data_IF_296942389446
#
_entry.id   IF_296942389446
#
_cell.length_a   1.000
_cell.length_b   1.000
_cell.length_c   1.000
_cell.angle_alpha   90.00
_cell.angle_beta   90.00
_cell.angle_gamma   90.00
#
_symmetry.space_group_name_H-M   'P 1'
#
loop_
_entity.id
_entity.type
_entity.pdbx_description
1 polymer ?
#
# COMPACT_ATOMS: atom_id res chain seq x y z
N UNK A 1 -26.13 -5.34 5.50
CA UNK A 1 -26.30 -4.71 7.26
C UNK A 1 -24.93 -4.59 7.83
N UNK A 2 -24.20 -3.67 8.02
CA UNK A 2 -23.47 -3.18 9.43
C UNK A 2 -23.87 -3.38 10.59
N UNK A 3 -23.34 -4.02 11.43
CA UNK A 3 -23.47 -3.87 12.57
C UNK A 3 -22.05 -3.25 13.38
N UNK A 4 -22.45 -2.36 14.57
CA UNK A 4 -21.81 -1.53 15.66
C UNK A 4 -20.59 -2.76 15.62
N UNK A 5 -19.39 -2.45 15.53
CA UNK A 5 -17.70 -2.92 16.37
C UNK A 5 -17.74 -2.00 17.35
N UNK A 6 -17.72 -2.51 18.53
CA UNK A 6 -17.22 -2.16 19.81
C UNK A 6 -15.67 -2.00 19.66
N UNK A 7 -14.84 -1.00 20.08
CA UNK A 7 -13.36 -0.97 20.27
C UNK A 7 -13.03 0.77 20.28
N UNK A 8 -12.03 1.09 20.55
CA UNK A 8 -11.38 1.90 20.07
C UNK A 8 -10.22 2.38 18.63
N UNK A 9 -10.21 3.18 18.38
CA UNK A 9 -9.94 3.76 17.38
C UNK A 9 -8.14 3.31 17.20
N UNK A 10 -7.34 2.60 16.63
CA UNK A 10 -5.79 2.58 16.42
C UNK A 10 -5.18 3.82 16.22
N UNK A 11 -5.53 4.28 14.87
CA UNK A 11 -4.89 5.49 14.71
C UNK A 11 -5.24 6.89 16.00
N UNK A 12 -3.72 7.64 16.25
CA UNK A 12 -3.86 8.54 16.83
C UNK A 12 -3.51 7.86 18.91
N UNK A 13 -3.59 6.39 18.69
CA UNK A 13 -3.84 6.12 20.08
C UNK A 13 -2.35 5.21 20.65
N UNK A 14 -1.51 5.07 21.77
CA UNK A 14 -0.69 4.72 21.81
C UNK A 14 -0.41 3.02 20.52
N UNK A 15 -1.45 2.32 21.01
CA UNK A 15 -1.60 1.48 19.94
C UNK A 15 -1.00 1.54 18.32
N UNK A 16 -1.26 3.01 17.68
CA UNK A 16 -0.83 2.97 15.99
C UNK A 16 0.70 2.86 16.41
N UNK A 17 1.44 2.73 17.52
CA UNK A 17 2.95 2.55 17.68
C UNK A 17 3.58 1.21 18.17
N UNK A 18 2.64 0.21 18.94
CA UNK A 18 2.95 -0.88 19.23
C UNK A 18 3.14 -2.12 18.16
N UNK A 19 4.38 -2.50 18.90
CA UNK A 19 4.40 -3.85 17.07
C UNK A 19 3.18 -4.81 17.68
N UNK A 20 2.83 -5.26 19.02
CA UNK A 20 1.67 -6.33 19.14
C UNK A 20 0.42 -6.07 18.36
N UNK A 21 0.00 -4.54 17.92
CA UNK A 21 -0.99 -4.25 16.73
C UNK A 21 -0.64 -4.59 15.55
N UNK A 22 0.46 -4.56 15.36
CA UNK A 22 1.07 -5.19 13.68
C UNK A 22 0.77 -6.33 13.84
N UNK A 23 1.26 -6.74 14.16
CA UNK A 23 1.39 -8.35 14.81
C UNK A 23 -0.46 -8.82 14.71
N UNK A 24 -1.28 -8.71 15.28
CA UNK A 24 -2.22 -8.81 15.35
C UNK A 24 -3.05 -7.89 13.79
N UNK A 25 -2.57 -7.27 12.96
CA UNK A 25 -2.82 -6.67 12.23
C UNK A 25 -2.15 -7.31 10.63
N UNK A 26 -1.31 -8.13 10.90
CA UNK A 26 -0.60 -8.99 10.01
C UNK A 26 -1.57 -10.29 10.02
N UNK A 27 -2.12 -10.68 11.37
CA UNK A 27 -2.91 -11.89 11.34
C UNK A 27 -4.11 -11.31 10.62
N UNK A 28 -5.03 -10.63 10.84
CA UNK A 28 -6.03 -9.97 10.51
C UNK A 28 -6.27 -10.33 9.00
N UNK A 29 -5.09 -9.03 8.03
CA UNK A 29 -4.68 -9.50 6.47
C UNK A 29 -4.83 -10.54 6.14
N UNK A 30 -3.73 -11.89 7.03
CA UNK A 30 -3.56 -12.90 6.30
C UNK A 30 -5.02 -13.63 6.17
N UNK A 31 -5.79 -13.78 7.42
CA UNK A 31 -6.73 -13.89 7.14
C UNK A 31 -8.10 -13.97 6.07
N UNK A 32 -8.11 -12.78 5.32
CA UNK A 32 -9.02 -11.41 4.25
C UNK A 32 -8.14 -12.30 3.06
N UNK A 33 -7.07 -12.37 2.64
CA UNK A 33 -6.03 -13.04 1.80
C UNK A 33 -6.81 -14.56 0.70
N UNK A 34 -8.17 -14.38 1.06
CA UNK A 34 -8.70 -15.61 0.38
C UNK A 34 -8.29 -15.65 -1.22
N UNK A 35 -7.49 -16.69 -1.42
CA UNK A 35 -7.17 -16.88 -3.01
C UNK A 35 -8.26 -16.76 -3.91
N UNK A 36 -8.21 -16.49 -5.19
CA UNK A 36 -9.04 -16.08 -6.42
C UNK A 36 -8.05 -16.52 -7.85
N UNK A 37 -9.02 -15.75 -8.88
CA UNK A 37 -8.72 -15.84 -10.18
C UNK A 37 -7.07 -14.97 -10.21
N UNK A 38 -6.43 -16.28 -11.00
CA UNK A 38 -5.14 -15.86 -11.70
C UNK A 38 -6.04 -14.36 -12.89
N UNK A 39 -5.58 -13.67 -12.31
CA UNK A 39 -5.89 -12.07 -13.42
C UNK A 39 -4.76 -12.23 -14.28
N UNK A 40 -5.27 -12.05 -15.80
CA UNK A 40 -4.40 -11.91 -17.45
C UNK A 40 -4.13 -9.99 -17.13
N UNK A 41 -4.98 -9.44 -16.44
CA UNK A 41 -5.32 -7.77 -16.86
C UNK A 41 -4.75 -7.21 -16.03
N UNK A 42 -4.82 -7.59 -14.56
CA UNK A 42 -4.66 -6.76 -13.13
C UNK A 42 -3.55 -5.92 -13.24
N UNK A 43 -1.93 -6.44 -13.87
CA UNK A 43 -1.16 -6.01 -14.10
C UNK A 43 -1.02 -4.89 -15.03
N UNK A 44 -1.53 -5.30 -16.47
CA UNK A 44 -1.37 -4.16 -17.14
C UNK A 44 -2.55 -2.92 -16.93
N UNK A 45 -3.53 -3.50 -16.18
CA UNK A 45 -4.66 -2.55 -16.05
C UNK A 45 -3.78 -1.06 -15.02
N UNK A 46 -2.80 -1.66 -13.96
CA UNK A 46 -2.12 -0.82 -13.40
C UNK A 46 -1.04 -0.57 -13.77
N UNK A 47 -0.53 -0.65 -14.66
CA UNK A 47 0.58 -0.17 -15.84
C UNK A 47 -0.35 1.27 -16.28
N UNK A 48 -1.07 0.73 -16.94
CA UNK A 48 -2.10 1.70 -17.67
C UNK A 48 -2.51 3.12 -17.18
N UNK A 49 -2.83 2.75 -15.79
CA UNK A 49 -3.76 3.94 -14.63
C UNK A 49 -2.35 4.46 -14.46
N UNK A 50 -1.16 3.85 -14.07
CA UNK A 50 -0.05 4.71 -13.47
C UNK A 50 0.41 5.65 -14.60
N UNK A 51 -0.14 5.18 -15.73
CA UNK A 51 0.74 6.29 -17.40
C UNK A 51 -0.74 7.02 -16.92
N UNK A 52 -1.83 7.07 -16.79
CA UNK A 52 -2.68 8.20 -16.94
C UNK A 52 -2.83 9.75 -15.80
N UNK A 53 -1.98 8.74 -14.54
CA UNK A 53 -1.72 9.32 -13.09
C UNK A 53 -0.46 10.64 -13.69
N UNK A 54 0.71 9.90 -14.33
CA UNK A 54 1.71 10.38 -14.95
C UNK A 54 1.27 12.11 -15.73
N UNK A 55 0.70 11.60 -16.90
CA UNK A 55 0.01 12.61 -17.47
C UNK A 55 -0.94 13.49 -16.86
N UNK A 56 -1.60 13.02 -16.01
CA UNK A 56 -2.02 14.34 -14.62
C UNK A 56 -1.50 15.13 -14.30
N UNK A 57 0.36 14.57 -14.04
CA UNK A 57 0.77 15.03 -12.90
C UNK A 57 1.91 16.15 -13.58
N UNK A 58 1.61 16.75 -14.94
CA UNK A 58 2.72 17.19 -15.53
C UNK A 58 3.05 18.37 -14.84
N UNK A 59 2.23 19.18 -14.74
CA UNK A 59 1.75 20.46 -14.18
C UNK A 59 2.59 20.45 -12.56
N UNK A 60 2.64 19.26 -11.96
CA UNK A 60 2.52 19.06 -10.54
C UNK A 60 4.03 18.32 -9.90
N UNK A 61 4.81 18.05 -11.18
CA UNK A 61 6.07 17.32 -10.64
C UNK A 61 6.93 17.67 -11.50
N UNK A 62 8.28 17.51 -11.82
CA UNK A 62 9.64 17.97 -12.77
C UNK A 62 9.39 16.96 -13.80
N UNK A 63 9.62 17.20 -14.49
CA UNK A 63 9.71 16.72 -15.95
C UNK A 63 10.92 15.64 -15.88
N UNK A 64 11.67 15.56 -14.85
CA UNK A 64 13.12 14.51 -15.08
C UNK A 64 12.33 13.28 -14.10
N UNK A 65 11.21 13.86 -12.72
CA UNK A 65 11.22 12.55 -12.17
C UNK A 65 10.05 11.96 -12.88
N UNK A 66 9.22 12.99 -13.67
CA UNK A 66 7.68 11.69 -14.79
C UNK A 66 9.01 11.26 -15.81
N UNK A 67 9.79 11.87 -16.15
CA UNK A 67 10.48 11.15 -17.12
C UNK A 67 10.97 9.50 -16.44
N UNK A 68 11.69 9.57 -15.62
CA UNK A 68 12.45 8.79 -14.72
C UNK A 68 11.12 7.49 -14.35
N UNK A 69 10.09 8.17 -13.77
CA UNK A 69 8.61 7.09 -13.71
C UNK A 69 8.20 6.50 -15.24
N UNK A 70 8.12 7.44 -16.16
CA UNK A 70 8.20 6.78 -17.93
C UNK A 70 9.05 5.42 -18.08
N UNK A 71 10.09 5.97 -17.59
CA UNK A 71 11.57 4.86 -18.35
C UNK A 71 11.21 3.70 -17.59
N UNK A 72 10.70 3.46 -15.94
CA UNK A 72 10.73 3.04 -15.11
C UNK A 72 9.32 1.47 -15.89
N UNK A 73 8.55 2.16 -16.21
CA UNK A 73 7.07 2.12 -16.27
C UNK A 73 7.24 0.83 -17.89
N UNK A 74 8.22 1.29 -18.64
CA UNK A 74 8.21 1.12 -20.02
C UNK A 74 9.20 -0.56 -19.57
N UNK A 75 9.56 -0.42 -19.00
CA UNK A 75 10.68 -1.66 -18.47
C UNK A 75 9.92 -2.66 -17.71
N UNK A 76 8.75 -2.47 -17.31
CA UNK A 76 7.62 -2.96 -16.44
C UNK A 76 6.76 -3.89 -17.07
N UNK A 77 7.23 -5.37 -17.34
CA UNK A 77 6.58 -6.10 -18.41
C UNK A 77 4.92 -6.94 -17.42
N UNK A 78 4.06 -6.64 -18.64
CA UNK A 78 3.18 -7.51 -17.84
C UNK A 78 3.03 -8.92 -17.70
N UNK A 79 2.21 -9.54 -16.78
CA UNK A 79 2.23 -10.23 -16.76
C UNK A 79 0.86 -11.37 -15.62
N UNK A 80 0.29 -12.43 -16.13
CA UNK A 80 -0.93 -12.40 -14.84
C UNK A 80 -0.38 -12.82 -13.50
N UNK A 81 -1.55 -12.67 -12.57
CA UNK A 81 -1.00 -12.30 -11.02
C UNK A 81 -1.99 -13.17 -10.50
N UNK A 82 -2.05 -14.06 -9.17
CA UNK A 82 -2.92 -14.39 -8.76
C UNK A 82 -3.83 -13.61 -7.81
N UNK A 83 -5.12 -13.54 -8.08
CA UNK A 83 -5.66 -12.35 -7.41
C UNK A 83 -6.01 -12.42 -5.59
N UNK A 84 -6.37 -11.89 -4.38
CA UNK A 84 -6.51 -12.10 -3.38
C UNK A 84 -7.82 -11.33 -2.93
N UNK A 85 -8.78 -11.83 -2.12
CA UNK A 85 -9.48 -10.49 -1.46
C UNK A 85 -8.87 -9.93 -0.64
N UNK A 86 -9.13 -8.55 -0.99
CA UNK A 86 -7.49 -7.28 -0.15
C UNK A 86 -9.41 -6.62 0.52
N UNK A 87 -8.49 -5.82 1.66
CA UNK A 87 -8.71 -4.50 2.29
C UNK A 87 -9.35 -3.63 1.53
N UNK A 88 -7.66 -3.25 0.57
CA UNK A 88 -7.75 -1.86 -0.27
C UNK A 88 -7.47 -0.93 0.47
N UNK A 89 -7.18 -0.95 2.18
CA UNK A 89 -6.73 0.29 2.75
C UNK A 89 -6.61 -0.34 4.28
N UNK A 90 -5.84 -1.51 4.50
CA UNK A 90 -5.60 -1.80 5.47
C UNK A 90 -4.90 -0.89 6.82
N UNK A 91 -4.88 -0.46 6.68
CA UNK A 91 -4.20 0.71 8.30
C UNK A 91 -4.90 1.34 9.33
N UNK A 92 -4.24 1.67 10.52
CA UNK A 92 -4.36 2.01 11.64
C UNK A 92 -6.18 2.74 11.83
N UNK A 93 -6.41 3.20 10.83
CA UNK A 93 -7.76 4.37 10.46
C UNK A 93 -9.26 3.38 10.67
N UNK A 94 -8.31 1.82 9.89
CA UNK A 94 -9.27 1.17 9.96
C UNK A 94 -9.09 -0.35 10.71
N UNK A 95 -8.40 -0.03 12.10
CA UNK A 95 -8.67 -1.08 13.05
C UNK A 95 -9.08 -0.30 14.28
N UNK A 96 -9.81 -1.15 14.88
CA UNK A 96 -9.79 -0.73 16.38
C UNK A 96 -9.56 -2.13 17.40
N UNK A 97 -9.50 -1.45 18.47
CA UNK A 97 -9.24 -2.53 19.62
C UNK A 97 -9.47 -2.20 20.34
N UNK A 98 -10.56 -4.10 21.03
CA UNK A 98 -11.50 -4.33 21.48
C UNK A 98 -10.83 -5.39 22.96
N UNK A 99 -10.64 -5.10 24.14
CA UNK A 99 -10.14 -6.21 25.28
C UNK A 99 -8.95 -6.67 24.38
N UNK A 100 -7.96 -5.91 23.81
CA UNK A 100 -6.65 -6.14 23.44
C UNK A 100 -6.39 -6.81 22.21
N UNK A 101 -7.90 -7.30 21.72
CA UNK A 101 -8.32 -7.74 20.04
C UNK A 101 -8.44 -6.80 19.43
N UNK A 102 -7.66 -6.53 17.62
CA UNK A 102 -7.85 -6.34 16.93
C UNK A 102 -9.02 -6.52 15.70
N UNK A 103 -9.26 -5.64 15.79
CA UNK A 103 -10.66 -5.55 14.45
C UNK A 103 -10.65 -4.45 13.16
N UNK A 104 -10.95 -5.63 12.57
CA UNK A 104 -10.91 -4.45 10.92
C UNK A 104 -12.43 -4.05 10.72
N UNK A 105 -12.48 -2.65 9.87
CA UNK A 105 -13.63 -2.10 9.76
C UNK A 105 -13.51 -0.96 8.38
N UNK A 106 -14.34 -0.71 7.61
CA UNK A 106 -14.60 -0.27 6.40
C UNK A 106 -14.00 -0.88 5.19
N UNK A 107 -14.15 -2.03 5.13
CA UNK A 107 -14.58 -2.62 3.56
C UNK A 107 -14.95 -1.89 2.47
N UNK A 108 -14.63 -0.49 2.74
CA UNK A 108 -15.41 0.32 1.12
C UNK A 108 -14.89 0.07 0.16
N UNK A 109 -13.59 -0.57 0.20
CA UNK A 109 -12.62 -0.08 -0.52
C UNK A 109 -12.30 -1.69 -1.25
N UNK A 110 -12.33 -2.24 -0.76
CA UNK A 110 -12.30 -4.17 -0.78
C UNK A 110 -12.83 -4.52 -1.83
N UNK A 111 -11.78 -5.52 -2.53
CA UNK A 111 -11.92 -5.74 -4.14
C UNK A 111 -10.67 -7.01 -4.01
N UNK A 112 -10.32 -7.60 -5.13
CA UNK A 112 -9.74 -8.60 -5.53
C UNK A 112 -8.47 -8.19 -6.68
N UNK A 113 -7.47 -8.12 -5.92
CA UNK A 113 -6.12 -7.64 -6.05
C UNK A 113 -5.00 -8.35 -5.82
N UNK A 114 -3.74 -7.93 -6.21
CA UNK A 114 -2.76 -8.35 -5.78
C UNK A 114 -2.58 -8.42 -4.68
N UNK A 115 -2.48 -9.52 -3.57
CA UNK A 115 -2.26 -9.71 -2.01
C UNK A 115 -1.50 -7.95 -1.31
N UNK A 116 -0.27 -7.94 -2.01
CA UNK A 116 0.72 -6.78 -1.71
C UNK A 116 -0.05 -5.40 -1.92
N UNK A 117 -1.67 -5.36 -2.37
CA UNK A 117 -1.78 -3.98 -2.38
C UNK A 117 -2.21 -3.56 -1.31
N UNK A 118 -2.24 -4.40 -0.07
CA UNK A 118 -2.86 -3.37 1.39
C UNK A 118 -1.29 -2.82 2.57
N UNK A 119 -0.05 -3.09 1.94
CA UNK A 119 0.82 -3.24 2.25
C UNK A 119 1.87 -2.15 1.75
N UNK A 120 1.24 -1.05 0.78
CA UNK A 120 1.47 0.60 0.32
C UNK A 120 1.96 1.19 0.97
N UNK A 121 0.54 1.14 1.35
CA UNK A 121 0.04 2.34 2.63
C UNK A 121 0.80 2.01 3.57
N UNK A 122 0.78 1.02 4.63
CA UNK A 122 1.61 1.05 5.82
C UNK A 122 3.03 1.47 5.53
N UNK A 123 4.12 0.89 4.32
CA UNK A 123 4.86 0.88 4.04
C UNK A 123 5.47 2.81 3.69
N UNK A 124 4.90 3.39 2.93
CA UNK A 124 5.07 5.03 2.88
C UNK A 124 4.19 5.73 5.09
N UNK A 125 4.16 5.56 5.53
CA UNK A 125 3.21 5.93 7.00
C UNK A 125 4.11 5.08 8.09
N UNK A 126 3.60 4.13 8.54
CA UNK A 126 3.69 3.65 9.60
C UNK A 126 5.24 2.74 10.01
N UNK A 127 5.33 1.92 8.82
CA UNK A 127 6.71 1.19 8.81
C UNK A 127 8.34 2.39 8.71
N UNK A 128 7.79 3.73 8.60
CA UNK A 128 8.71 4.71 7.92
C UNK A 128 9.90 4.82 9.32
N UNK A 129 10.53 4.47 9.25
CA UNK A 129 11.75 4.43 10.24
C UNK A 129 11.74 3.75 11.78
N UNK A 130 10.58 2.75 11.79
CA UNK A 130 9.98 1.86 12.51
C UNK A 130 10.22 0.45 11.64
N UNK A 131 10.99 -0.31 11.63
CA UNK A 131 11.03 -1.29 11.29
C UNK A 131 10.81 -2.36 12.04
N UNK A 132 10.68 -2.50 13.24
CA UNK A 132 10.30 -2.82 14.46
C UNK A 132 8.70 -3.39 14.28
N UNK A 133 7.42 -2.26 13.52
CA UNK A 133 6.64 -2.61 13.44
C UNK A 133 6.36 -3.45 11.68
N UNK A 134 7.42 -3.46 10.79
CA UNK A 134 7.11 -4.04 9.88
C UNK A 134 7.48 -5.05 9.79
N UNK A 135 8.51 -5.51 10.99
CA UNK A 135 8.55 -7.10 11.65
C UNK A 135 7.59 -7.69 11.98
N UNK A 136 7.13 -6.62 12.63
CA UNK A 136 5.79 -7.94 13.74
C UNK A 136 5.05 -7.71 12.75
N UNK A 137 3.98 -6.69 11.79
CA UNK A 137 3.49 -7.07 10.37
C UNK A 137 3.70 -8.13 9.97
N UNK A 138 4.62 -8.17 9.58
CA UNK A 138 5.04 -9.63 8.13
C UNK A 138 5.53 -11.03 8.98
N UNK A 139 5.63 -11.04 10.30
CA UNK A 139 5.53 -12.19 11.10
C UNK A 139 3.94 -12.49 11.76
N UNK A 140 2.79 -11.75 11.73
CA UNK A 140 1.76 -11.97 12.16
C UNK A 140 1.07 -12.26 10.55
N UNK A 141 1.14 -11.79 9.29
CA UNK A 141 0.56 -11.85 8.10
C UNK A 141 1.93 -13.42 7.75
N UNK A 142 2.80 -14.02 7.92
CA UNK A 142 3.46 -15.15 8.33
C UNK A 142 3.23 -15.83 6.30
N UNK A 143 3.47 -14.59 5.79
CA UNK A 143 4.14 -14.74 4.45
C UNK A 143 5.15 -13.95 3.85
N UNK A 144 6.15 -15.10 3.30
CA UNK A 144 7.32 -14.34 2.80
C UNK A 144 6.80 -13.73 1.19
N UNK A 145 7.52 -13.05 1.31
CA UNK A 145 7.49 -11.93 -0.39
C UNK A 145 8.50 -12.74 -1.55
N UNK A 146 7.74 -13.14 -2.81
CA UNK A 146 8.57 -13.93 -3.80
C UNK A 146 9.00 -12.59 -4.63
N UNK A 147 9.95 -13.06 -5.94
CA UNK A 147 10.31 -11.67 -6.39
C UNK A 147 9.42 -11.32 -7.09
N UNK A 148 8.45 -11.85 -7.66
CA UNK A 148 7.25 -11.64 -8.40
C UNK A 148 6.31 -10.67 -7.35
N UNK A 149 6.32 -11.41 -6.06
CA UNK A 149 5.68 -10.28 -4.89
C UNK A 149 6.29 -8.84 -4.73
N UNK A 150 7.62 -9.01 -5.09
CA UNK A 150 8.08 -7.47 -4.60
C UNK A 150 8.50 -6.97 -6.36
N UNK A 151 8.35 -7.22 -7.35
CA UNK A 151 8.19 -6.35 -8.46
C UNK A 151 6.42 -6.03 -8.41
N UNK A 152 5.74 -6.59 -8.22
CA UNK A 152 3.81 -6.57 -7.86
C UNK A 152 4.07 -5.07 -7.09
N UNK A 153 4.48 -5.31 -5.80
CA UNK A 153 4.49 -4.20 -5.11
C UNK A 153 4.76 -2.75 -5.41
N UNK A 154 6.10 -3.12 -6.16
CA UNK A 154 7.10 -2.15 -6.85
C UNK A 154 6.30 -1.27 -7.72
N UNK A 155 5.55 -1.74 -8.23
CA UNK A 155 4.41 -1.16 -9.65
C UNK A 155 3.43 -0.58 -8.71
N UNK A 156 3.01 -0.72 -7.70
CA UNK A 156 1.75 -0.58 -6.76
C UNK A 156 2.07 0.51 -5.92
N UNK A 157 3.02 0.48 -5.60
CA UNK A 157 4.16 1.72 -4.95
C UNK A 157 4.39 2.72 -6.13
N UNK A 158 4.87 2.84 -7.18
CA UNK A 158 4.65 4.20 -8.37
C UNK A 158 3.63 4.44 -8.51
N UNK A 159 2.92 3.46 -8.45
CA UNK A 159 1.27 3.60 -8.84
C UNK A 159 0.72 4.56 -8.16
N UNK A 160 1.03 4.65 -6.44
CA UNK A 160 0.13 4.52 -5.16
C UNK A 160 1.01 6.35 -5.16
N UNK A 161 2.23 6.64 -5.25
CA UNK A 161 3.09 7.75 -4.93
C UNK A 161 2.40 8.92 -6.45
N UNK A 162 2.42 8.37 -7.75
CA UNK A 162 1.64 9.79 -8.08
C UNK A 162 0.66 9.60 -8.26
N UNK A 163 -0.37 8.81 -7.94
CA UNK A 163 -1.93 8.95 -7.48
C UNK A 163 -2.30 9.87 -6.57
N UNK A 164 -1.35 10.19 -5.37
CA UNK A 164 -1.41 10.83 -4.27
C UNK A 164 -1.10 11.94 -4.91
N UNK A 165 -0.16 12.35 -5.18
CA UNK A 165 0.27 13.67 -5.91
C UNK A 165 -0.55 14.36 -6.89
N UNK A 166 -1.60 13.77 -7.30
CA UNK A 166 -2.73 14.30 -8.12
C UNK A 166 -4.12 14.67 -7.20
N UNK A 167 -4.12 13.60 -6.03
CA UNK A 167 -5.24 13.74 -5.53
C UNK A 167 -4.98 14.60 -4.43
N UNK A 168 -3.65 15.06 -3.39
CA UNK A 168 -3.11 15.92 -3.02
C UNK A 168 -3.82 17.37 -3.33
N UNK A 169 -3.10 17.81 -4.88
CA UNK A 169 -3.63 18.70 -5.68
C UNK A 169 -5.11 19.24 -5.76
N UNK A 170 -5.85 18.14 -5.87
CA UNK A 170 -7.15 18.32 -6.44
C UNK A 170 -8.05 18.57 -5.10
N UNK A 171 -7.56 17.96 -3.86
CA UNK A 171 -7.94 18.32 -2.48
C UNK A 171 -7.53 19.64 -2.01
N UNK A 172 -6.35 20.47 -2.40
CA UNK A 172 -6.08 21.20 -1.69
C UNK A 172 -5.05 21.31 -0.45
N UNK A 173 -5.18 20.17 -0.16
CA UNK A 173 -4.00 19.74 1.14
C UNK A 173 -2.38 19.84 1.07
N UNK A 174 -2.30 21.23 1.49
CA UNK A 174 -0.69 21.43 1.83
C UNK A 174 0.13 20.27 2.59
N UNK A 175 -0.63 20.16 3.75
CA UNK A 175 0.17 18.80 4.68
C UNK A 175 0.61 17.86 4.20
N UNK A 176 0.08 17.30 3.35
CA UNK A 176 0.22 15.74 2.28
C UNK A 176 1.16 16.17 1.27
N UNK A 177 1.37 17.00 0.73
CA UNK A 177 2.73 17.34 -0.31
C UNK A 177 4.18 17.27 0.05
N UNK A 178 4.71 17.38 1.36
CA UNK A 178 5.62 17.08 1.82
C UNK A 178 5.34 14.96 1.79
N UNK A 179 4.85 14.26 2.10
CA UNK A 179 4.44 13.08 2.15
C UNK A 179 4.68 12.27 0.79
N UNK A 180 3.49 13.40 -0.22
CA UNK A 180 3.39 12.86 -1.80
C UNK A 180 5.21 13.11 -2.40
N UNK A 181 5.83 14.23 -1.66
CA UNK A 181 7.10 14.72 -2.50
C UNK A 181 7.99 13.67 -1.88
N UNK A 182 7.85 12.91 -0.88
CA UNK A 182 9.02 11.97 -0.19
C UNK A 182 8.67 10.63 -1.28
N UNK A 183 7.55 10.28 -1.17
CA UNK A 183 7.07 8.94 -2.02
C UNK A 183 7.50 8.88 -3.44
N UNK A 184 7.29 10.25 -3.92
CA UNK A 184 7.87 10.23 -5.45
C UNK A 184 9.29 10.11 -5.83
N UNK A 185 10.06 10.83 -4.99
CA UNK A 185 11.61 10.69 -4.89
C UNK A 185 11.99 9.03 -5.06
N UNK A 186 11.19 8.53 -3.74
CA UNK A 186 11.36 6.96 -3.59
C UNK A 186 11.03 6.15 -4.72
N UNK A 187 10.61 6.95 -5.76
CA UNK A 187 10.10 5.76 -6.73
C UNK A 187 10.90 6.50 -8.02
N UNK A 188 11.17 7.20 -7.99
CA UNK A 188 12.06 7.60 -9.22
C UNK A 188 13.62 6.36 -9.61
N UNK A 189 13.83 5.75 -8.09
CA UNK A 189 14.85 4.75 -8.24
C UNK A 189 14.39 3.23 -8.22
N UNK A 190 15.20 2.39 -8.59
CA UNK A 190 14.75 0.94 -8.50
C UNK A 190 14.36 0.55 -6.87
N UNK A 191 13.30 -0.42 -7.15
CA UNK A 191 13.10 -0.78 -5.97
C UNK A 191 12.23 -0.27 -4.85
N UNK A 192 11.89 -1.19 -3.54
CA UNK A 192 11.21 -0.34 -2.43
C UNK A 192 11.51 0.35 -1.68
N UNK A 193 11.86 1.80 -1.03
CA UNK A 193 12.30 2.25 -0.11
C UNK A 193 12.42 1.98 1.61
N UNK A 194 13.66 1.78 1.71
CA UNK A 194 13.38 1.43 3.13
C UNK A 194 12.25 0.14 3.69
N UNK A 195 12.16 -0.99 2.71
CA UNK A 195 11.60 -2.49 3.45
C UNK A 195 12.84 -2.96 3.60
N UNK A 196 12.44 -3.59 4.26
CA UNK A 196 13.43 -4.71 5.23
C UNK A 196 13.28 -6.01 4.38
N UNK A 197 11.66 -6.11 3.71
CA UNK A 197 11.42 -7.18 2.75
C UNK A 197 12.57 -7.54 1.31
N UNK A 198 13.56 -8.32 2.03
CA UNK A 198 14.31 -9.28 1.12
C UNK A 198 13.54 -10.43 0.76
N UNK A 199 13.63 -10.56 -0.58
CA UNK A 199 13.72 -12.01 -1.37
C UNK A 199 14.42 -13.53 -0.82
#
# INVERSE_FOLDING_TARGET
MTEYLPGELVEGSPADWDPATYLQAGQALAGLLLPGDVSAVYYANLIERTHGYIDRAEDLVSADQLEALRVRLAATAARPVRLSFTHGDHHPRNWLLHESELRVIDFGRADWRHWTSDLVRLQSQQFMGRPDLEEAFLAGLGRDLTASDVETLDLEWMHQAIATVVWAHNMGDAEFEEHCRWMLDKSVGPGIPGSSLKT
#
